data_IF_696972059341
#
_entry.id   IF_696972059341
#
_cell.length_a   1.000
_cell.length_b   1.000
_cell.length_c   1.000
_cell.angle_alpha   90.00
_cell.angle_beta   90.00
_cell.angle_gamma   90.00
#
_symmetry.space_group_name_H-M   'P 1'
#
loop_
_entity.id
_entity.type
_entity.pdbx_description
1 polymer ?
#
# COMPACT_ATOMS: atom_id res chain seq x y z
N UNK A 1 86.74 15.24 -17.07
CA UNK A 1 86.32 13.77 -16.61
C UNK A 1 85.33 13.72 -15.66
N UNK A 2 84.11 13.89 -15.98
CA UNK A 2 82.76 14.41 -15.46
C UNK A 2 81.79 13.70 -15.95
N UNK A 3 81.30 12.64 -16.16
CA UNK A 3 79.82 12.62 -16.14
C UNK A 3 78.92 12.93 -15.68
N UNK A 4 78.26 13.59 -16.82
CA UNK A 4 76.76 13.79 -16.41
C UNK A 4 75.34 13.28 -16.25
N UNK A 5 74.81 12.97 -15.27
CA UNK A 5 73.66 11.70 -15.62
C UNK A 5 72.64 12.68 -15.38
N UNK A 6 71.76 12.70 -16.26
CA UNK A 6 70.57 13.50 -16.48
C UNK A 6 69.62 12.04 -16.30
N UNK A 7 68.84 12.59 -14.90
CA UNK A 7 67.47 11.48 -14.88
C UNK A 7 66.17 12.58 -15.02
N UNK A 8 65.52 11.99 -16.72
CA UNK A 8 64.46 12.53 -16.62
C UNK A 8 63.22 12.20 -15.87
N UNK A 9 63.05 13.02 -15.07
CA UNK A 9 61.48 12.91 -14.64
C UNK A 9 60.76 13.06 -15.28
N UNK A 10 59.73 12.06 -15.64
CA UNK A 10 58.69 11.83 -16.75
C UNK A 10 57.61 12.01 -15.97
N UNK A 11 57.14 13.25 -16.09
CA UNK A 11 55.39 13.59 -15.36
C UNK A 11 54.71 12.79 -16.31
N UNK A 12 54.11 12.03 -15.50
CA UNK A 12 52.94 11.36 -15.92
C UNK A 12 52.02 12.12 -16.20
N UNK A 13 51.07 12.61 -16.75
CA UNK A 13 50.06 14.01 -16.91
C UNK A 13 49.02 13.29 -16.15
N UNK A 14 48.25 14.04 -15.44
CA UNK A 14 46.89 13.57 -14.70
C UNK A 14 45.88 13.04 -15.78
N UNK A 15 46.03 13.18 -17.41
CA UNK A 15 44.91 12.33 -17.76
C UNK A 15 45.40 11.08 -18.00
N UNK A 16 46.25 10.66 -17.85
CA UNK A 16 46.73 8.77 -17.57
C UNK A 16 46.45 8.59 -16.36
N UNK A 17 46.21 8.93 -15.25
CA UNK A 17 45.66 8.55 -14.42
C UNK A 17 43.85 8.19 -14.22
N UNK A 18 43.68 9.45 -14.96
CA UNK A 18 42.01 8.93 -15.72
C UNK A 18 41.35 8.36 -16.64
N UNK A 19 42.79 7.83 -17.11
CA UNK A 19 42.31 6.60 -18.52
C UNK A 19 42.36 5.33 -17.74
N UNK A 20 43.30 5.18 -16.60
CA UNK A 20 43.05 3.64 -15.96
C UNK A 20 42.00 3.35 -15.29
N UNK A 21 41.40 4.52 -14.79
CA UNK A 21 40.36 4.15 -14.41
C UNK A 21 38.95 3.99 -15.62
N UNK A 22 38.83 4.09 -16.34
CA UNK A 22 37.53 4.27 -17.64
C UNK A 22 37.96 2.55 -17.70
N UNK A 23 38.80 1.42 -17.54
CA UNK A 23 39.09 -0.06 -18.62
C UNK A 23 40.16 -0.57 -17.87
N UNK A 24 38.78 -1.21 -16.82
CA UNK A 24 39.88 -2.15 -16.12
C UNK A 24 38.86 -3.83 -16.17
N UNK A 25 38.51 -4.53 -16.95
CA UNK A 25 38.38 -6.25 -16.66
C UNK A 25 39.57 -6.14 -15.76
N UNK A 26 40.18 -5.56 -14.71
CA UNK A 26 41.19 -5.88 -13.86
C UNK A 26 40.70 -7.09 -13.14
N UNK A 27 40.59 -8.57 -13.54
CA UNK A 27 40.77 -9.33 -12.60
C UNK A 27 42.50 -8.96 -11.45
N UNK A 28 42.03 -8.04 -10.59
CA UNK A 28 42.88 -8.18 -9.47
C UNK A 28 42.62 -9.33 -8.76
N UNK A 29 43.47 -10.13 -9.10
CA UNK A 29 43.40 -11.74 -8.23
C UNK A 29 43.67 -11.20 -6.34
N UNK A 30 44.39 -10.18 -6.15
CA UNK A 30 44.36 -9.52 -4.69
C UNK A 30 43.28 -8.80 -4.28
N UNK A 31 42.36 -8.59 -4.69
CA UNK A 31 41.08 -7.47 -4.40
C UNK A 31 39.67 -8.03 -4.45
N UNK A 32 39.21 -9.66 -5.50
CA UNK A 32 38.28 -10.47 -5.43
C UNK A 32 36.59 -9.77 -6.22
N UNK A 33 36.92 -8.66 -6.93
CA UNK A 33 36.56 -7.20 -7.49
C UNK A 33 36.06 -8.18 -8.62
N UNK A 34 34.63 -8.17 -8.88
CA UNK A 34 33.92 -8.60 -9.89
C UNK A 34 32.88 -7.26 -10.68
N UNK A 35 33.32 -6.86 -11.81
CA UNK A 35 32.44 -5.43 -12.28
C UNK A 35 33.14 -4.60 -11.97
N UNK A 36 32.29 -3.42 -12.70
CA UNK A 36 32.60 -1.90 -12.86
C UNK A 36 32.88 -1.14 -11.80
N UNK A 37 33.84 0.17 -11.50
CA UNK A 37 33.37 1.43 -10.82
C UNK A 37 33.20 1.26 -9.39
N UNK A 38 33.40 0.05 -8.79
CA UNK A 38 33.05 -0.18 -7.40
C UNK A 38 34.54 0.54 -6.64
N UNK A 39 34.24 1.00 -5.35
CA UNK A 39 35.03 2.02 -4.94
C UNK A 39 34.56 1.86 -3.42
N UNK A 40 36.37 2.36 -2.46
CA UNK A 40 36.21 1.52 -1.18
C UNK A 40 36.23 3.10 -0.47
N UNK A 41 36.32 3.33 0.31
CA UNK A 41 36.42 4.26 1.40
C UNK A 41 38.41 3.65 2.88
N UNK A 42 39.42 3.45 2.39
CA UNK A 42 40.43 2.98 2.68
C UNK A 42 40.70 1.46 3.14
N UNK A 43 41.79 1.14 2.09
CA UNK A 43 42.39 -0.32 2.58
C UNK A 43 41.71 -1.50 2.16
N UNK A 44 42.47 -2.31 0.99
CA UNK A 44 42.73 -3.14 0.73
C UNK A 44 42.21 -5.04 0.15
N UNK A 45 40.86 -5.09 0.40
CA UNK A 45 40.20 -6.05 0.14
C UNK A 45 38.72 -5.63 -0.12
N UNK A 46 37.83 -5.62 -1.48
CA UNK A 46 37.26 -5.61 -1.87
C UNK A 46 36.49 -6.90 -1.71
N UNK A 47 35.50 -7.25 -1.95
CA UNK A 47 35.11 -8.96 -2.07
C UNK A 47 33.75 -8.12 -3.14
N UNK A 48 33.46 -7.21 -4.22
CA UNK A 48 32.55 -7.08 -4.29
C UNK A 48 32.12 -7.31 -6.10
N UNK A 49 30.66 -8.01 -6.06
CA UNK A 49 30.32 -8.31 -7.19
C UNK A 49 29.33 -7.44 -7.60
N UNK A 50 29.45 -7.21 -9.28
CA UNK A 50 28.27 -6.39 -9.75
C UNK A 50 28.98 -5.22 -9.81
N UNK A 51 28.18 -3.60 -10.48
CA UNK A 51 28.56 -2.59 -10.60
C UNK A 51 28.33 -1.32 -9.52
N UNK A 52 29.16 -0.33 -9.38
CA UNK A 52 28.89 0.59 -8.53
C UNK A 52 28.61 0.42 -7.44
N UNK A 53 29.45 -0.46 -7.07
CA UNK A 53 29.52 -0.68 -5.13
C UNK A 53 30.58 -0.17 -4.36
N UNK A 54 30.02 0.57 -3.15
CA UNK A 54 30.89 0.62 -1.85
C UNK A 54 30.93 0.60 -0.87
N UNK A 55 32.23 0.15 -0.83
CA UNK A 55 32.09 -0.76 0.53
C UNK A 55 33.03 -2.20 0.38
N UNK A 56 32.86 -2.89 0.82
CA UNK A 56 33.02 -4.42 1.13
C UNK A 56 31.86 -5.72 1.06
N UNK A 57 32.27 -6.96 0.73
CA UNK A 57 31.32 -7.76 -0.34
C UNK A 57 30.03 -7.74 -0.31
N UNK A 58 29.82 -7.00 -1.43
CA UNK A 58 28.42 -6.60 -1.82
C UNK A 58 28.57 -7.44 -2.85
N UNK A 59 27.56 -8.08 -3.44
CA UNK A 59 26.57 -8.91 -4.34
C UNK A 59 25.37 -7.96 -5.12
N UNK A 60 25.64 -7.37 -6.51
CA UNK A 60 24.64 -6.80 -6.87
C UNK A 60 25.54 -5.57 -7.79
N UNK A 61 24.21 -4.48 -7.77
CA UNK A 61 24.66 -3.22 -8.33
C UNK A 61 24.38 -2.29 -7.45
N UNK A 62 25.38 -1.06 -7.18
CA UNK A 62 24.83 0.08 -6.45
C UNK A 62 25.01 -0.23 -5.28
N UNK A 63 25.38 -1.31 -4.53
CA UNK A 63 25.28 -1.22 -2.97
C UNK A 63 25.85 0.10 -2.29
N UNK A 64 25.59 0.52 -1.11
CA UNK A 64 26.95 1.35 -0.29
C UNK A 64 26.50 0.71 1.40
N UNK A 65 27.73 0.29 1.59
CA UNK A 65 27.67 -0.66 3.02
C UNK A 65 28.41 -1.80 2.16
N UNK A 66 28.10 -2.81 3.60
CA UNK A 66 29.19 -3.79 3.57
C UNK A 66 28.49 -5.10 3.48
N UNK A 67 28.61 -6.24 3.01
CA UNK A 67 27.63 -7.46 2.70
C UNK A 67 25.90 -7.42 2.42
N UNK A 68 25.76 -6.32 1.64
CA UNK A 68 24.87 -6.38 0.40
C UNK A 68 24.10 -7.60 -0.34
N UNK A 69 23.70 -8.29 -0.57
CA UNK A 69 23.14 -8.83 -1.48
C UNK A 69 21.90 -8.47 -2.17
N UNK A 70 22.03 -8.25 -3.50
CA UNK A 70 20.68 -7.47 -4.00
C UNK A 70 21.16 -5.87 -4.61
N UNK A 71 20.35 -5.29 -5.32
CA UNK A 71 20.75 -4.24 -5.42
C UNK A 71 20.19 -2.91 -5.09
N UNK A 72 21.06 -1.72 -5.34
CA UNK A 72 20.62 -0.46 -4.41
C UNK A 72 20.37 -0.53 -3.13
N UNK A 73 21.13 -0.97 -2.44
CA UNK A 73 20.77 -1.14 -1.01
C UNK A 73 22.09 0.12 -0.67
N UNK A 74 21.74 0.66 1.07
CA UNK A 74 22.39 1.69 1.67
C UNK A 74 22.49 1.22 3.30
N UNK A 75 23.80 0.84 3.74
CA UNK A 75 23.82 0.32 5.04
C UNK A 75 24.18 -1.22 4.63
N UNK A 76 24.70 -2.23 6.16
CA UNK A 76 25.03 -3.53 6.03
C UNK A 76 24.59 -4.03 6.26
N UNK A 77 24.65 -5.52 5.52
CA UNK A 77 24.05 -6.88 5.51
C UNK A 77 22.71 -6.94 5.11
N UNK A 78 22.31 -6.46 4.04
CA UNK A 78 21.08 -6.02 3.69
C UNK A 78 20.73 -7.28 2.57
N UNK A 79 20.49 -8.38 2.25
CA UNK A 79 20.03 -9.45 1.65
C UNK A 79 18.38 -9.02 1.05
N UNK A 80 18.59 -8.83 -0.03
CA UNK A 80 17.42 -7.76 -1.32
C UNK A 80 17.79 -7.04 -1.80
N UNK A 81 16.04 -5.76 -2.12
CA UNK A 81 16.94 -4.62 -3.12
C UNK A 81 16.50 -3.45 -2.53
N UNK A 82 16.96 -2.36 -2.65
CA UNK A 82 16.54 -0.72 -2.37
C UNK A 82 16.10 -0.88 -0.56
N UNK A 83 17.03 -1.87 0.22
CA UNK A 83 16.77 -1.43 1.29
C UNK A 83 17.61 -0.19 2.09
N UNK A 84 17.24 0.72 3.05
CA UNK A 84 18.14 1.54 3.38
C UNK A 84 18.00 1.44 5.07
N UNK A 85 19.31 1.32 6.01
CA UNK A 85 19.49 0.82 7.25
C UNK A 85 20.43 -0.26 6.83
N UNK A 86 20.27 -1.13 8.57
CA UNK A 86 21.21 -2.53 8.48
C UNK A 86 20.55 -3.91 8.76
N UNK A 87 20.76 -4.71 8.24
CA UNK A 87 20.19 -5.77 8.31
C UNK A 87 18.42 -6.01 7.91
N UNK A 88 18.59 -5.21 7.08
CA UNK A 88 16.63 -5.92 6.61
C UNK A 88 17.31 -7.21 5.18
N UNK A 89 15.65 -7.65 5.60
CA UNK A 89 15.89 -8.94 4.75
C UNK A 89 14.17 -8.58 3.92
N UNK A 90 14.90 -8.94 2.46
CA UNK A 90 14.04 -8.43 1.48
C UNK A 90 13.80 -7.30 1.09
N UNK A 91 12.71 -6.68 0.06
CA UNK A 91 13.26 -5.47 -0.38
C UNK A 91 12.24 -4.63 -0.33
N UNK A 92 12.75 -2.91 -0.30
CA UNK A 92 12.14 -1.30 -0.08
C UNK A 92 11.79 -1.23 1.37
N UNK A 93 12.92 -1.51 2.62
CA UNK A 93 12.83 -1.18 4.02
C UNK A 93 13.21 -0.34 3.78
N UNK A 94 12.79 0.21 4.85
CA UNK A 94 13.56 1.63 5.46
C UNK A 94 13.72 1.52 7.13
N UNK A 95 14.95 1.41 7.73
CA UNK A 95 14.89 1.58 9.30
C UNK A 95 16.28 -0.12 9.28
N UNK A 96 16.07 -0.48 10.52
CA UNK A 96 17.07 -1.53 10.79
C UNK A 96 16.35 -2.76 10.82
N UNK A 97 16.68 -3.89 10.91
CA UNK A 97 16.66 -5.25 11.07
C UNK A 97 15.04 -5.88 10.64
N UNK A 98 14.81 -4.99 9.62
CA UNK A 98 12.68 -5.65 9.03
C UNK A 98 12.96 -6.53 8.13
N UNK A 99 12.31 -7.53 8.10
CA UNK A 99 12.06 -8.66 7.72
C UNK A 99 10.64 -8.65 6.62
N UNK A 100 10.69 -9.00 5.34
CA UNK A 100 9.69 -8.86 4.67
C UNK A 100 9.53 -7.65 3.38
N UNK A 101 9.19 -6.87 3.18
CA UNK A 101 8.83 -5.58 2.20
C UNK A 101 8.20 -4.54 2.38
N UNK A 102 8.45 -3.47 2.18
CA UNK A 102 8.11 -2.18 2.54
C UNK A 102 7.81 -1.96 3.87
N UNK A 103 8.47 -1.84 4.15
CA UNK A 103 8.51 -1.92 5.77
C UNK A 103 9.40 -0.38 6.11
N UNK A 104 8.55 0.84 7.33
CA UNK A 104 9.47 1.74 7.38
C UNK A 104 8.90 1.82 9.09
N UNK A 105 10.75 1.84 9.42
CA UNK A 105 11.13 1.17 10.67
C UNK A 105 11.69 0.48 11.08
N UNK A 106 11.96 0.27 12.66
CA UNK A 106 13.25 -0.95 12.87
C UNK A 106 12.13 -2.42 13.26
N UNK A 107 12.90 -3.09 13.07
CA UNK A 107 12.38 -4.64 13.49
C UNK A 107 11.15 -5.36 13.19
N UNK A 108 10.83 -5.05 11.91
CA UNK A 108 9.33 -5.40 11.63
C UNK A 108 9.19 -6.77 10.94
N UNK A 109 8.63 -7.38 11.20
CA UNK A 109 8.27 -8.98 9.96
C UNK A 109 6.87 -8.77 9.63
N UNK A 110 6.62 -8.90 8.22
CA UNK A 110 6.27 -8.83 7.40
C UNK A 110 5.74 -7.86 6.56
N UNK A 111 4.91 -7.40 5.78
CA UNK A 111 5.04 -6.47 4.52
C UNK A 111 3.90 -5.28 5.10
N UNK A 112 4.63 -3.88 4.50
CA UNK A 112 4.19 -2.19 4.49
C UNK A 112 3.62 -1.84 5.91
N UNK A 113 4.82 -2.66 6.77
CA UNK A 113 4.38 -2.19 8.12
C UNK A 113 5.03 -0.32 7.98
N UNK A 114 4.80 0.62 9.28
CA UNK A 114 5.21 1.94 9.61
C UNK A 114 5.24 1.71 11.03
N UNK A 115 6.12 2.16 11.31
CA UNK A 115 6.78 2.19 13.33
C UNK A 115 7.71 0.74 13.14
N UNK A 116 7.80 0.53 14.60
CA UNK A 116 8.80 -0.29 15.32
C UNK A 116 7.71 -1.67 15.87
N UNK A 117 9.06 -3.03 15.55
CA UNK A 117 8.83 -4.28 16.16
C UNK A 117 7.26 -4.42 15.72
N UNK A 118 7.05 -4.47 14.80
CA UNK A 118 5.27 -4.75 14.15
C UNK A 118 5.54 -6.60 13.75
N UNK A 119 5.07 -7.43 14.21
CA UNK A 119 4.57 -8.30 13.42
C UNK A 119 3.23 -9.41 12.50
N UNK A 120 3.21 -8.77 11.74
CA UNK A 120 2.10 -9.18 10.34
C UNK A 120 2.36 -7.99 9.58
N UNK A 121 1.18 -7.98 8.98
CA UNK A 121 0.97 -6.94 7.52
C UNK A 121 0.27 -6.06 7.70
N UNK A 122 0.88 -4.64 7.05
CA UNK A 122 0.24 -3.13 6.75
C UNK A 122 -0.07 -2.63 8.34
N UNK A 123 0.27 -2.59 9.22
CA UNK A 123 0.75 -2.40 10.77
C UNK A 123 1.09 -0.76 10.44
N UNK A 124 0.43 -0.20 11.60
CA UNK A 124 0.89 1.54 11.35
C UNK A 124 0.65 1.88 13.06
N UNK A 125 2.16 2.18 13.93
CA UNK A 125 2.33 1.77 15.12
C UNK A 125 3.30 1.18 15.34
N UNK A 126 3.50 0.95 17.07
CA UNK A 126 4.69 0.01 17.20
C UNK A 126 4.01 -1.25 18.40
N UNK A 127 4.61 -2.26 17.90
CA UNK A 127 4.34 -3.82 19.14
C UNK A 127 3.23 -4.34 18.28
N UNK A 128 3.01 -3.87 17.38
CA UNK A 128 1.30 -4.66 16.52
C UNK A 128 1.75 -6.26 16.49
N UNK A 129 0.73 -7.01 16.74
CA UNK A 129 0.55 -8.35 16.25
C UNK A 129 -0.47 -9.18 15.78
N UNK A 130 -0.39 -9.32 14.36
CA UNK A 130 -1.45 -9.11 13.43
C UNK A 130 -1.14 -8.39 12.26
N UNK A 131 -2.25 -8.02 11.61
CA UNK A 131 -2.79 -7.18 10.40
C UNK A 131 -3.53 -6.25 10.48
N UNK A 132 -2.81 -5.05 9.48
CA UNK A 132 -4.06 -4.12 9.64
C UNK A 132 -4.15 -3.31 11.01
N UNK A 133 -3.69 -3.27 11.95
CA UNK A 133 -3.56 -2.58 13.09
C UNK A 133 -3.28 -0.94 12.87
N UNK A 134 -3.68 -0.38 13.62
CA UNK A 134 -3.68 1.67 13.85
C UNK A 134 -3.82 1.40 15.00
N UNK A 135 -2.38 2.04 15.31
CA UNK A 135 -2.03 2.13 16.82
C UNK A 135 -1.13 1.34 17.64
N UNK A 136 -0.77 1.29 19.22
CA UNK A 136 0.40 0.43 19.19
C UNK A 136 -0.43 -0.65 20.48
N UNK A 137 0.51 -1.69 20.30
CA UNK A 137 0.47 -2.43 21.15
C UNK A 137 -0.61 -3.35 20.92
N UNK A 138 -1.31 -3.65 19.52
CA UNK A 138 -2.37 -4.52 19.47
C UNK A 138 -1.85 -5.71 19.30
N UNK A 139 -2.91 -6.79 19.63
CA UNK A 139 -2.92 -8.09 18.93
C UNK A 139 -4.46 -8.60 18.56
N UNK A 140 -4.21 -9.50 17.51
CA UNK A 140 -5.22 -9.61 16.40
C UNK A 140 -5.28 -8.59 15.10
N UNK A 141 -6.53 -8.81 14.33
CA UNK A 141 -6.14 -7.70 13.05
C UNK A 141 -7.37 -6.64 12.98
N UNK A 142 -7.01 -5.28 12.38
CA UNK A 142 -8.06 -4.76 12.03
C UNK A 142 -8.46 -3.87 13.60
N UNK A 143 -7.01 -3.72 14.21
CA UNK A 143 -7.68 -3.03 15.07
C UNK A 143 -7.42 -1.24 14.84
N UNK A 144 -7.80 -0.35 15.38
CA UNK A 144 -7.56 0.99 15.84
C UNK A 144 -7.67 1.99 17.13
N UNK A 145 -6.30 2.11 17.68
CA UNK A 145 -6.55 2.61 18.79
C UNK A 145 -5.68 1.32 19.49
N UNK A 146 -5.23 1.79 21.07
CA UNK A 146 -4.07 0.84 21.27
C UNK A 146 -4.33 0.08 22.53
N UNK A 147 -3.65 -0.76 22.75
CA UNK A 147 -3.47 -2.30 24.20
C UNK A 147 -4.66 -3.51 23.40
N UNK A 148 -5.30 -3.63 22.29
CA UNK A 148 -6.69 -3.93 22.19
C UNK A 148 -5.78 -5.51 22.15
N UNK A 149 -6.54 -7.08 22.59
CA UNK A 149 -6.09 -8.21 22.24
C UNK A 149 -6.62 -9.26 21.80
N UNK A 150 -7.89 -8.66 20.94
CA UNK A 150 -8.92 -9.30 20.04
C UNK A 150 -9.20 -8.36 18.89
N UNK A 151 -9.54 -9.02 17.78
CA UNK A 151 -9.75 -8.12 15.92
C UNK A 151 -10.65 -7.39 16.17
N UNK A 152 -10.54 -6.56 15.45
CA UNK A 152 -11.88 -5.71 14.99
C UNK A 152 -12.55 -4.50 15.74
N UNK A 153 -11.41 -4.17 16.94
CA UNK A 153 -11.87 -3.32 18.29
C UNK A 153 -11.73 -1.63 17.12
N UNK A 154 -12.29 -0.92 17.77
CA UNK A 154 -12.01 0.55 17.80
C UNK A 154 -12.05 0.83 19.59
N UNK A 155 -11.03 1.84 19.69
CA UNK A 155 -10.50 1.78 21.05
C UNK A 155 -9.67 1.72 21.85
N UNK A 156 -9.27 1.73 23.22
CA UNK A 156 -7.97 0.53 23.64
C UNK A 156 -8.57 -0.07 24.47
N UNK A 157 -7.63 -1.35 25.39
CA UNK A 157 -7.84 -2.48 26.10
C UNK A 157 -9.41 -3.11 25.80
N UNK A 158 -9.32 -3.13 24.96
CA UNK A 158 -10.55 -4.71 24.21
C UNK A 158 -9.93 -5.88 24.40
N UNK A 159 -10.44 -6.18 25.19
CA UNK A 159 -10.17 -7.83 25.00
C UNK A 159 -10.99 -9.16 24.37
N UNK A 160 -11.85 -8.60 23.91
CA UNK A 160 -13.61 -9.44 23.16
C UNK A 160 -13.54 -8.53 21.70
N UNK A 161 -14.08 -9.08 20.74
CA UNK A 161 -14.76 -8.30 19.68
C UNK A 161 -15.67 -7.80 20.18
N UNK A 162 -16.07 -6.37 19.66
CA UNK A 162 -16.89 -4.98 20.18
C UNK A 162 -18.08 -5.36 19.51
N UNK A 163 -19.29 -5.12 20.19
CA UNK A 163 -20.75 -5.15 19.81
C UNK A 163 -20.55 -3.60 18.66
N UNK A 164 -21.08 -3.69 17.35
CA UNK A 164 -20.90 -2.36 16.61
C UNK A 164 -22.45 -1.26 16.76
N UNK A 165 -22.09 -0.38 16.66
CA UNK A 165 -23.40 0.68 16.70
C UNK A 165 -24.38 0.59 15.21
N UNK A 166 -25.35 0.32 15.01
CA UNK A 166 -26.46 0.15 13.74
C UNK A 166 -26.89 1.35 14.25
N UNK A 167 -27.62 2.51 12.95
CA UNK A 167 -28.48 3.16 13.56
C UNK A 167 -28.22 4.25 14.12
N UNK A 168 -27.32 4.43 14.73
CA UNK A 168 -26.72 5.37 16.17
C UNK A 168 -27.49 4.76 17.24
N UNK A 169 -27.53 3.26 17.52
CA UNK A 169 -27.88 2.49 18.36
C UNK A 169 -26.83 1.57 18.83
N UNK A 170 -26.66 1.06 20.18
CA UNK A 170 -25.85 -0.18 20.42
C UNK A 170 -26.47 -1.12 19.44
N UNK A 171 -26.03 -2.63 18.98
CA UNK A 171 -26.43 -3.73 18.65
C UNK A 171 -26.03 -4.62 19.04
N UNK A 172 -26.70 -6.07 19.15
CA UNK A 172 -26.03 -6.89 19.65
C UNK A 172 -24.76 -7.76 18.77
N UNK A 173 -25.17 -6.87 17.33
CA UNK A 173 -24.47 -7.58 16.32
C UNK A 173 -22.72 -6.80 16.35
N UNK A 174 -21.74 -7.99 15.91
CA UNK A 174 -20.40 -7.74 15.73
C UNK A 174 -20.23 -7.36 14.19
N UNK A 175 -19.10 -6.83 13.85
CA UNK A 175 -18.50 -6.38 12.79
C UNK A 175 -18.27 -7.43 12.06
N UNK A 176 -18.12 -8.60 12.78
CA UNK A 176 -17.87 -9.54 12.06
C UNK A 176 -19.29 -10.54 11.08
N UNK A 177 -20.44 -10.78 11.99
CA UNK A 177 -21.54 -10.85 11.81
C UNK A 177 -22.15 -10.00 10.69
N UNK A 178 -21.68 -9.06 10.90
CA UNK A 178 -22.36 -7.73 9.72
C UNK A 178 -21.81 -7.94 8.25
N UNK A 179 -20.36 -8.16 8.52
CA UNK A 179 -20.04 -8.25 7.39
C UNK A 179 -20.39 -10.04 6.71
N UNK A 180 -20.66 -10.90 7.04
CA UNK A 180 -21.42 -11.94 6.61
C UNK A 180 -22.85 -11.88 6.75
N UNK A 181 -23.57 -10.75 6.59
CA UNK A 181 -24.61 -10.59 6.73
C UNK A 181 -25.57 -10.55 5.16
N UNK A 182 -26.69 -11.59 5.33
CA UNK A 182 -27.21 -10.88 3.61
C UNK A 182 -27.70 -9.79 3.62
N UNK A 183 -28.28 -8.88 4.73
CA UNK A 183 -28.34 -7.24 4.67
C UNK A 183 -26.69 -6.64 3.46
N UNK A 184 -26.05 -6.95 4.26
CA UNK A 184 -24.26 -6.28 3.60
C UNK A 184 -24.43 -6.29 2.41
N UNK A 185 -25.05 -8.24 1.78
CA UNK A 185 -24.30 -8.18 1.03
C UNK A 185 -25.32 -8.13 -0.31
N UNK A 186 -26.94 -7.88 -0.21
CA UNK A 186 -27.11 -6.99 -0.79
C UNK A 186 -27.27 -5.61 -1.29
N UNK A 187 -26.72 -5.00 0.39
CA UNK A 187 -26.21 -3.24 0.17
C UNK A 187 -25.22 -3.11 -0.94
N UNK A 188 -24.43 -4.15 -0.92
CA UNK A 188 -23.07 -4.09 -2.02
C UNK A 188 -23.59 -3.96 -3.28
N UNK A 189 -24.47 -4.43 -3.73
CA UNK A 189 -24.95 -4.52 -4.94
C UNK A 189 -25.06 -3.24 -5.47
N UNK A 190 -25.66 -2.11 -4.91
CA UNK A 190 -26.48 -0.94 -4.79
C UNK A 190 -25.42 -0.03 -5.46
N UNK A 191 -26.28 0.19 -6.83
CA UNK A 191 -25.03 0.80 -7.89
C UNK A 191 -24.41 2.43 -7.29
N UNK A 192 -23.75 2.76 -7.69
CA UNK A 192 -23.69 4.32 -7.68
C UNK A 192 -23.63 5.10 -8.91
N UNK A 193 -23.92 4.53 -9.99
CA UNK A 193 -24.84 5.27 -10.89
C UNK A 193 -25.16 3.78 -11.92
N UNK A 194 -26.30 4.78 -12.90
CA UNK A 194 -27.01 3.61 -13.44
C UNK A 194 -27.30 4.47 -15.09
N UNK A 195 -27.72 4.06 -15.51
CA UNK A 195 -28.06 4.88 -17.09
C UNK A 195 -29.22 4.40 -17.52
N UNK A 196 -30.57 5.24 -17.48
CA UNK A 196 -31.88 5.23 -18.31
C UNK A 196 -32.03 5.58 -19.26
N UNK A 197 -33.27 4.80 -20.14
CA UNK A 197 -33.57 5.71 -21.37
C UNK A 197 -34.54 5.99 -21.17
N UNK A 198 -35.03 7.26 -21.41
CA UNK A 198 -36.16 8.05 -21.64
C UNK A 198 -36.45 8.42 -22.81
N UNK A 199 -37.84 8.08 -22.99
CA UNK A 199 -38.88 7.74 -24.32
C UNK A 199 -39.22 9.49 -24.35
N UNK A 200 -38.94 9.59 -25.49
CA UNK A 200 -39.54 11.52 -25.92
C UNK A 200 -40.43 11.42 -25.38
N UNK A 201 -41.67 10.63 -25.13
CA UNK A 201 -42.85 10.81 -24.32
C UNK A 201 -43.19 11.00 -23.43
N UNK A 202 -41.86 10.93 -22.46
CA UNK A 202 -41.73 11.11 -20.84
C UNK A 202 -40.42 12.08 -20.99
N UNK A 203 -40.06 12.71 -21.82
CA UNK A 203 -39.06 13.96 -21.52
C UNK A 203 -39.58 14.99 -21.23
N UNK A 204 -39.10 15.96 -20.39
CA UNK A 204 -39.52 17.24 -20.13
C UNK A 204 -38.78 18.56 -21.23
N UNK A 205 -39.43 18.98 -21.52
CA UNK A 205 -39.56 20.47 -22.13
C UNK A 205 -38.01 21.12 -22.24
N UNK A 206 -37.29 21.05 -21.43
CA UNK A 206 -35.86 21.02 -21.16
C UNK A 206 -35.12 19.96 -21.59
N UNK A 207 -34.84 18.92 -21.48
CA UNK A 207 -34.36 17.93 -22.07
C UNK A 207 -34.68 17.16 -23.44
N UNK A 208 -35.86 17.83 -23.86
CA UNK A 208 -36.24 18.03 -25.55
C UNK A 208 -34.83 18.96 -26.29
N UNK A 209 -34.93 20.24 -25.52
CA UNK A 209 -34.58 21.25 -26.09
C UNK A 209 -32.95 21.00 -26.07
N UNK A 210 -32.59 20.22 -25.29
CA UNK A 210 -30.93 19.68 -24.85
C UNK A 210 -30.64 18.72 -25.89
N UNK A 211 -31.37 17.68 -25.93
CA UNK A 211 -31.58 16.43 -26.81
C UNK A 211 -32.42 16.72 -28.15
N UNK A 212 -32.24 17.71 -28.94
CA UNK A 212 -32.72 17.97 -30.12
C UNK A 212 -32.95 16.49 -31.22
N UNK A 213 -32.06 15.55 -31.11
CA UNK A 213 -32.48 14.10 -31.96
C UNK A 213 -33.57 13.13 -31.07
N UNK A 214 -33.96 13.53 -29.92
CA UNK A 214 -34.94 12.50 -29.48
C UNK A 214 -36.01 12.07 -30.25
N UNK A 215 -36.18 12.73 -30.87
CA UNK A 215 -38.05 12.23 -32.24
C UNK A 215 -37.30 11.47 -33.02
N UNK A 216 -36.08 11.45 -33.69
CA UNK A 216 -35.11 10.39 -34.77
C UNK A 216 -34.83 8.99 -33.54
N UNK A 217 -34.48 9.59 -32.32
CA UNK A 217 -33.88 8.26 -31.95
C UNK A 217 -34.53 7.75 -30.29
N UNK A 218 -36.06 8.29 -30.70
CA UNK A 218 -37.38 7.67 -29.81
C UNK A 218 -36.38 8.29 -28.13
N UNK A 219 -35.92 9.06 -27.94
CA UNK A 219 -35.45 9.54 -26.65
C UNK A 219 -34.10 9.71 -26.73
N UNK A 220 -33.63 9.80 -25.12
CA UNK A 220 -32.10 9.83 -24.68
C UNK A 220 -31.78 9.06 -23.75
N UNK A 221 -30.19 8.75 -23.73
CA UNK A 221 -29.80 8.09 -22.79
C UNK A 221 -29.39 9.02 -21.05
N UNK A 222 -30.04 8.56 -20.31
CA UNK A 222 -29.67 9.75 -18.75
C UNK A 222 -29.13 8.82 -17.77
N UNK A 223 -27.98 9.70 -17.19
CA UNK A 223 -27.04 9.36 -16.07
C UNK A 223 -28.28 9.71 -15.16
N UNK A 224 -28.09 8.59 -14.31
CA UNK A 224 -28.58 8.94 -13.13
C UNK A 224 -27.55 8.88 -11.98
N UNK A 225 -27.84 10.32 -11.23
CA UNK A 225 -26.95 10.16 -9.83
C UNK A 225 -27.32 9.28 -9.00
N UNK A 226 -26.33 9.41 -7.98
CA UNK A 226 -26.34 8.64 -6.71
C UNK A 226 -27.57 7.89 -6.03
N UNK A 227 -28.08 9.25 -5.69
CA UNK A 227 -29.43 8.74 -5.04
C UNK A 227 -30.31 8.26 -5.51
N UNK A 228 -30.47 8.70 -7.21
CA UNK A 228 -31.54 8.54 -8.12
C UNK A 228 -31.35 6.90 -8.34
N UNK A 229 -30.04 6.54 -8.62
CA UNK A 229 -29.46 4.87 -9.14
C UNK A 229 -29.90 4.30 -7.73
N UNK A 230 -29.74 4.69 -7.13
CA UNK A 230 -29.58 3.98 -5.23
C UNK A 230 -31.44 3.55 -5.38
N UNK A 231 -32.09 4.53 -5.40
CA UNK A 231 -33.86 4.47 -5.24
C UNK A 231 -34.21 3.43 -6.59
N UNK A 232 -33.36 3.79 -7.18
CA UNK A 232 -34.42 2.70 -8.83
C UNK A 232 -33.77 1.41 -8.18
N UNK A 233 -32.62 1.33 -7.84
CA UNK A 233 -32.33 -0.28 -7.70
C UNK A 233 -33.31 -0.92 -6.51
N UNK A 234 -33.44 0.08 -5.21
CA UNK A 234 -33.97 -0.38 -4.07
C UNK A 234 -35.78 -0.61 -4.60
N UNK A 235 -36.31 0.26 -5.49
CA UNK A 235 -37.46 -0.10 -6.11
C UNK A 235 -37.03 -1.41 -6.67
N UNK A 236 -36.62 -2.11 -7.63
CA UNK A 236 -36.08 -3.06 -8.17
C UNK A 236 -36.30 -4.54 -7.20
N UNK A 237 -35.77 -4.47 -5.94
CA UNK A 237 -35.65 -5.26 -5.16
C UNK A 237 -37.09 -6.20 -4.77
N UNK A 238 -36.82 -7.27 -4.91
CA UNK A 238 -38.01 -8.34 -4.30
C UNK A 238 -38.50 -7.54 -2.74
N UNK A 239 -39.82 -7.77 -2.36
CA UNK A 239 -39.82 -7.40 -0.97
C UNK A 239 -39.20 -8.56 0.04
N UNK A 240 -39.09 -9.36 -0.29
CA UNK A 240 -37.76 -10.25 0.46
C UNK A 240 -36.68 -9.97 0.83
N UNK A 241 -36.20 -9.40 -0.37
CA UNK A 241 -35.09 -8.92 -0.09
C UNK A 241 -34.43 -7.43 0.49
N UNK A 242 -36.20 -6.62 0.43
CA UNK A 242 -36.52 -5.64 1.21
C UNK A 242 -36.30 -5.76 2.52
N UNK A 243 -37.13 -6.68 2.96
CA UNK A 243 -37.33 -7.35 4.27
C UNK A 243 -35.60 -7.82 5.04
N UNK A 244 -35.08 -8.36 4.31
CA UNK A 244 -33.50 -8.60 4.98
C UNK A 244 -33.06 -7.28 5.28
N UNK A 245 -33.13 -6.24 4.62
CA UNK A 245 -32.41 -5.03 4.66
C UNK A 245 -33.07 -4.23 5.72
N UNK A 246 -34.33 -4.46 6.02
CA UNK A 246 -35.59 -3.55 7.06
C UNK A 246 -35.05 -4.32 8.59
N UNK A 247 -34.71 -6.08 8.40
CA UNK A 247 -34.32 -6.69 9.35
C UNK A 247 -33.15 -6.17 10.15
N UNK A 248 -32.28 -5.44 9.50
CA UNK A 248 -31.16 -5.02 10.26
C UNK A 248 -31.44 -4.61 11.50
N UNK A 249 -30.77 -4.74 12.89
CA UNK A 249 -30.82 -3.92 13.80
C UNK A 249 -31.02 -3.15 13.99
N UNK A 250 -31.97 -1.90 14.87
CA UNK A 250 -32.50 -0.87 15.01
C UNK A 250 -32.54 0.05 13.39
N UNK A 251 -33.39 -0.89 12.39
CA UNK A 251 -33.29 -0.55 11.19
C UNK A 251 -33.89 1.37 11.35
N UNK A 252 -33.79 2.04 11.05
CA UNK A 252 -34.23 3.59 11.10
C UNK A 252 -34.47 4.24 9.46
N UNK A 253 -35.56 4.19 9.56
CA UNK A 253 -36.02 4.40 7.38
C UNK A 253 -35.26 6.14 7.37
N UNK A 254 -35.37 7.19 8.02
CA UNK A 254 -34.59 8.60 8.04
C UNK A 254 -33.13 8.58 7.89
N UNK A 255 -32.59 7.35 8.59
CA UNK A 255 -31.07 7.16 8.96
C UNK A 255 -31.01 6.47 7.63
N UNK A 256 -31.62 5.78 7.34
CA UNK A 256 -31.04 4.61 5.87
C UNK A 256 -31.58 5.85 4.77
N UNK A 257 -31.92 6.57 5.00
CA UNK A 257 -32.26 7.65 3.82
C UNK A 257 -30.95 8.56 3.51
N UNK A 258 -30.63 9.20 4.50
CA UNK A 258 -29.56 10.06 5.21
C UNK A 258 -28.62 9.37 4.43
N UNK A 259 -27.47 8.47 4.87
CA UNK A 259 -26.78 7.17 4.31
C UNK A 259 -27.20 6.86 3.08
N UNK A 260 -27.85 6.54 2.67
CA UNK A 260 -28.18 6.14 1.49
C UNK A 260 -28.79 6.63 -0.46
N UNK A 261 -29.58 7.82 0.43
CA UNK A 261 -30.52 8.36 -0.47
C UNK A 261 -31.73 7.49 -0.93
N UNK A 262 -32.03 6.66 -0.25
CA UNK A 262 -33.16 5.61 -0.33
C UNK A 262 -34.31 6.14 0.60
N UNK A 263 -35.42 6.55 -0.17
CA UNK A 263 -36.77 6.67 0.88
C UNK A 263 -37.15 4.99 0.86
N UNK A 264 -37.31 5.09 2.09
CA UNK A 264 -38.04 3.65 2.61
C UNK A 264 -39.73 3.78 2.69
N UNK A 265 -40.53 3.71 1.80
CA UNK A 265 -42.13 4.35 2.04
C UNK A 265 -42.30 2.93 3.13
N UNK A 266 -42.93 2.76 4.10
CA UNK A 266 -43.93 2.38 5.24
C UNK A 266 -45.31 2.20 4.15
N UNK A 267 -45.70 0.86 4.02
CA UNK A 267 -46.52 0.05 3.48
C UNK A 267 -47.97 0.34 4.83
N UNK A 268 -48.62 1.86 4.66
CA UNK A 268 -49.71 1.68 6.28
C UNK A 268 -50.91 0.51 6.65
#
# INVERSE_FOLDING_TARGET
DTENNNTENGNVSDEDQRSSFKNSEIKNIKDCNTGNTNTEYMNNVFHNTGDRNIGYYNTGDCNTGNKNTGDMNTGDMNPGNCNTGDWNIGNNNTGDRNTGGRNTGDSNTGDYNTGDCNAGNCNTGNYNIGNCNTGDCNTGDWNTGDWNKSSLNTGCFNTVEQKIMLFNKPSDMTYREWMDSNARYLLKQMPKSTVRWIFSADMTDEEKAEHQTHETTGGYLKVLDEAESSQEWWNNLSDSDKDIIKSIPNFDSDIFEECTGIKVDYDC
#
